data_IF_809871887624
#
_entry.id   IF_809871887624
#
_cell.length_a   1.000
_cell.length_b   1.000
_cell.length_c   1.000
_cell.angle_alpha   90.00
_cell.angle_beta   90.00
_cell.angle_gamma   90.00
#
_symmetry.space_group_name_H-M   'P 1'
#
loop_
_entity.id
_entity.type
_entity.pdbx_description
1 polymer ?
#
# COMPACT_ATOMS: atom_id res chain seq x y z
N UNK A 1 5.77 31.08 -21.47
CA UNK A 1 5.07 30.93 -20.17
C UNK A 1 5.13 29.54 -19.39
N UNK A 2 6.08 28.79 -19.20
CA UNK A 2 6.41 27.13 -19.17
C UNK A 2 5.74 26.97 -18.08
N UNK A 3 4.68 25.80 -18.68
CA UNK A 3 3.67 24.90 -17.49
C UNK A 3 4.83 23.73 -17.04
N UNK A 4 5.42 24.05 -15.83
CA UNK A 4 5.82 23.09 -15.03
C UNK A 4 4.60 22.22 -14.25
N UNK A 5 4.65 21.18 -14.65
CA UNK A 5 4.11 19.98 -14.51
C UNK A 5 3.30 19.64 -13.00
N UNK A 6 2.49 19.23 -12.91
CA UNK A 6 1.47 19.00 -11.81
C UNK A 6 1.74 17.26 -11.00
N UNK A 7 3.24 17.79 -10.73
CA UNK A 7 4.34 16.67 -10.10
C UNK A 7 5.13 18.03 -8.68
N UNK A 8 4.31 17.92 -7.63
CA UNK A 8 5.31 18.79 -6.95
C UNK A 8 4.57 18.84 -5.50
N UNK A 9 2.90 17.94 -5.16
CA UNK A 9 2.22 18.39 -3.94
C UNK A 9 2.86 17.43 -3.03
N UNK A 10 4.00 17.92 -2.20
CA UNK A 10 4.83 16.89 -0.86
C UNK A 10 3.34 16.56 -0.06
N UNK A 11 3.12 15.32 -0.12
CA UNK A 11 2.02 15.04 0.91
C UNK A 11 2.56 15.04 2.31
N UNK A 12 1.63 16.08 3.12
CA UNK A 12 2.52 16.42 4.25
C UNK A 12 0.93 16.29 5.21
N UNK A 13 -0.09 15.67 4.76
CA UNK A 13 -1.41 15.67 5.70
C UNK A 13 -2.11 14.56 5.40
N UNK A 14 -2.73 13.94 6.80
CA UNK A 14 -3.58 12.57 6.44
C UNK A 14 -4.51 13.04 5.32
N UNK A 15 -5.22 13.97 5.11
CA UNK A 15 -6.36 14.14 4.12
C UNK A 15 -5.33 13.72 2.34
N UNK A 16 -4.37 14.43 2.13
CA UNK A 16 -3.53 14.13 1.03
C UNK A 16 -3.11 12.76 0.60
N UNK A 17 -2.83 12.23 2.12
CA UNK A 17 -2.59 10.83 1.41
C UNK A 17 -4.09 9.89 1.16
N UNK A 18 -4.93 10.33 1.81
CA UNK A 18 -6.00 9.39 1.48
C UNK A 18 -6.40 10.13 0.33
N UNK A 19 -6.33 10.91 -0.39
CA UNK A 19 -6.40 11.46 -1.58
C UNK A 19 -5.45 10.78 -2.59
N UNK A 20 -4.84 10.78 -2.57
CA UNK A 20 -3.78 10.22 -3.40
C UNK A 20 -3.82 8.78 -3.41
N UNK A 21 -3.97 7.83 -2.17
CA UNK A 21 -4.00 6.60 -2.55
C UNK A 21 -5.31 5.81 -2.67
N UNK A 22 -5.80 6.71 -2.51
CA UNK A 22 -7.75 6.24 -2.98
C UNK A 22 -7.76 6.66 -4.22
N UNK A 23 -6.37 7.17 -5.13
CA UNK A 23 -6.66 7.26 -6.79
C UNK A 23 -6.43 6.41 -7.09
N UNK A 24 -5.04 5.64 -6.49
CA UNK A 24 -4.29 4.90 -7.10
C UNK A 24 -4.23 3.20 -6.60
N UNK A 25 -5.91 2.88 -5.78
CA UNK A 25 -6.32 1.66 -5.21
C UNK A 25 -6.31 0.75 -6.68
N UNK A 26 -6.01 -0.24 -6.28
CA UNK A 26 -5.97 -1.36 -7.57
C UNK A 26 -7.28 -1.75 -7.11
N UNK A 27 -7.80 -2.29 -9.40
CA UNK A 27 -9.16 -2.54 -9.26
C UNK A 27 -9.27 -4.26 -8.23
N UNK A 28 -10.84 -4.36 -7.93
CA UNK A 28 -11.26 -5.10 -6.77
C UNK A 28 -10.48 -6.95 -7.68
N UNK A 29 -10.21 -6.88 -8.72
CA UNK A 29 -9.75 -7.68 -9.58
C UNK A 29 -8.27 -8.24 -9.75
N UNK A 30 -7.71 -6.80 -8.98
CA UNK A 30 -6.50 -7.21 -9.66
C UNK A 30 -5.57 -8.33 -8.76
N UNK A 31 -4.46 -8.87 -9.68
CA UNK A 31 -4.13 -9.70 -8.68
C UNK A 31 -3.05 -9.34 -7.52
N UNK A 32 -3.32 -10.16 -6.46
CA UNK A 32 -2.57 -9.96 -5.28
C UNK A 32 -0.81 -9.02 -5.21
N UNK A 33 0.00 -10.08 -5.95
CA UNK A 33 0.77 -9.19 -6.02
C UNK A 33 0.57 -7.13 -6.20
N UNK A 34 -0.08 -7.08 -7.02
CA UNK A 34 -0.72 -5.81 -7.68
C UNK A 34 -1.33 -4.81 -5.90
N UNK A 35 -1.95 -5.61 -5.56
CA UNK A 35 -2.51 -5.18 -3.70
C UNK A 35 -0.95 -5.02 -3.22
N UNK A 36 0.09 -6.17 -3.05
CA UNK A 36 1.18 -6.33 -2.02
C UNK A 36 1.99 -4.89 -2.30
N UNK A 37 2.03 -4.39 -4.13
CA UNK A 37 2.80 -3.10 -4.04
C UNK A 37 1.94 -2.01 -3.82
N UNK A 38 0.62 -1.96 -3.67
CA UNK A 38 -0.40 -0.85 -3.11
C UNK A 38 -0.06 -0.70 -1.60
N UNK A 39 -0.36 -2.20 -0.56
CA UNK A 39 -0.39 -1.78 0.56
C UNK A 39 1.16 -1.66 1.04
N UNK A 40 1.76 -1.82 0.51
CA UNK A 40 3.21 -1.62 1.00
C UNK A 40 3.52 -0.09 0.75
N UNK A 41 3.04 0.42 -0.66
CA UNK A 41 3.68 1.99 -0.87
C UNK A 41 2.86 2.70 -0.10
N UNK A 42 1.25 2.22 0.98
CA UNK A 42 0.05 3.20 1.13
C UNK A 42 0.72 3.14 2.79
N UNK A 43 1.73 2.20 3.34
CA UNK A 43 2.11 2.06 4.32
C UNK A 43 3.41 3.30 4.88
N UNK A 44 4.16 3.16 3.55
CA UNK A 44 5.32 4.24 3.51
C UNK A 44 4.80 5.47 3.61
N UNK A 45 3.71 6.08 2.74
CA UNK A 45 2.81 7.14 2.53
C UNK A 45 2.54 7.61 4.09
N UNK A 46 1.99 6.94 4.55
CA UNK A 46 1.26 6.93 6.04
C UNK A 46 2.20 7.44 7.16
N UNK A 47 3.44 6.26 7.29
CA UNK A 47 4.43 6.70 7.90
C UNK A 47 5.45 7.54 7.50
N UNK A 48 5.66 8.46 6.56
CA UNK A 48 6.00 9.60 6.15
C UNK A 48 5.17 10.76 6.99
N UNK A 49 3.49 10.37 6.59
CA UNK A 49 2.73 11.54 7.22
C UNK A 49 2.97 11.71 8.52
N UNK A 50 2.88 10.88 9.23
CA UNK A 50 2.82 10.74 10.71
C UNK A 50 3.79 11.29 11.21
N UNK A 51 5.26 11.58 11.04
CA UNK A 51 6.36 12.72 10.90
C UNK A 51 5.81 14.03 10.78
N UNK A 52 5.30 14.35 9.86
CA UNK A 52 4.97 15.68 9.16
C UNK A 52 3.72 16.27 9.45
N UNK A 53 2.55 15.78 10.01
CA UNK A 53 0.80 15.90 10.62
C UNK A 53 1.22 15.06 11.86
N UNK A 54 1.76 16.58 12.75
CA UNK A 54 2.09 15.65 14.27
C UNK A 54 0.04 15.77 14.85
N UNK A 55 -0.62 16.47 13.97
CA UNK A 55 -2.04 16.59 14.87
C UNK A 55 -2.70 15.11 14.12
N UNK A 56 -2.13 14.69 13.66
CA UNK A 56 -2.89 13.08 12.98
C UNK A 56 -1.98 11.92 12.97
N UNK A 57 -0.89 12.05 13.51
CA UNK A 57 0.58 11.85 14.06
C UNK A 57 -0.13 10.23 14.09
N UNK A 58 -0.82 10.42 15.21
CA UNK A 58 -1.36 8.64 15.76
C UNK A 58 -2.06 8.09 14.66
N UNK A 59 -3.14 8.38 13.98
CA UNK A 59 -4.23 7.87 13.29
C UNK A 59 -3.43 7.38 12.32
N UNK A 60 -2.48 8.38 11.30
CA UNK A 60 -1.38 8.04 10.59
C UNK A 60 -0.53 6.33 10.71
N UNK A 61 -0.31 6.56 12.02
CA UNK A 61 0.60 5.41 12.59
C UNK A 61 -0.40 4.19 12.30
N UNK A 62 -1.15 4.49 12.77
CA UNK A 62 -2.61 3.06 12.78
C UNK A 62 -3.10 2.69 11.13
N UNK A 63 -3.35 3.69 9.92
CA UNK A 63 -3.00 3.40 9.12
C UNK A 63 -1.86 2.69 8.42
N UNK A 64 -0.26 2.97 8.61
CA UNK A 64 0.56 2.52 8.23
C UNK A 64 0.72 1.37 8.21
N UNK A 65 0.28 1.02 9.99
CA UNK A 65 0.45 -0.22 10.20
C UNK A 65 -1.02 -1.12 9.94
N UNK A 66 -1.80 -0.39 9.99
CA UNK A 66 -2.96 -1.74 9.34
C UNK A 66 -2.34 -1.81 7.62
N UNK A 67 -1.83 -1.21 6.79
CA UNK A 67 -1.21 -1.12 5.58
C UNK A 67 -0.40 -2.47 5.48
N UNK A 68 0.48 -2.34 6.53
CA UNK A 68 1.45 -3.30 6.70
C UNK A 68 1.30 -5.18 6.88
N UNK A 69 0.18 -4.50 7.95
CA UNK A 69 -0.44 -6.31 8.62
C UNK A 69 -1.31 -6.73 7.12
N UNK A 70 -2.31 -6.43 6.36
CA UNK A 70 -2.19 -6.54 4.98
C UNK A 70 -1.16 -6.68 3.89
N UNK A 71 -0.31 -6.40 3.78
CA UNK A 71 0.73 -6.69 3.06
C UNK A 71 1.19 -8.30 3.36
N UNK A 72 1.25 -8.18 4.75
CA UNK A 72 1.87 -9.45 4.29
C UNK A 72 0.88 -10.71 4.98
N UNK A 73 -0.30 -10.25 4.90
CA UNK A 73 -1.66 -11.13 4.92
C UNK A 73 -1.41 -11.70 3.51
N UNK A 74 -1.10 -11.09 2.40
CA UNK A 74 -0.85 -10.94 1.27
C UNK A 74 -0.06 -11.68 0.50
N UNK A 75 1.30 -11.31 1.45
CA UNK A 75 2.95 -12.14 1.20
C UNK A 75 2.36 -13.81 1.78
N UNK A 76 1.51 -13.99 2.99
CA UNK A 76 1.49 -15.30 3.05
C UNK A 76 0.54 -15.79 2.42
N UNK A 77 -0.26 -15.21 1.39
CA UNK A 77 -1.73 -15.86 0.90
C UNK A 77 -0.59 -16.42 -0.62
N UNK A 78 0.07 -15.76 -1.31
CA UNK A 78 0.73 -15.88 -2.13
C UNK A 78 1.60 -16.97 -1.96
N UNK A 79 2.50 -16.96 -0.78
CA UNK A 79 3.40 -17.97 -0.42
C UNK A 79 2.86 -19.56 -0.35
N UNK A 80 1.55 -19.30 0.16
CA UNK A 80 0.74 -20.89 0.51
C UNK A 80 -0.05 -21.49 -1.03
N UNK A 81 -0.04 -19.90 -2.00
CA UNK A 81 -0.42 -20.65 -3.57
C UNK A 81 0.48 -21.31 -4.40
N UNK A 82 1.68 -21.07 -3.85
CA UNK A 82 2.81 -21.34 -4.56
C UNK A 82 3.49 -22.68 -4.01
N UNK A 83 3.00 -23.09 -2.08
CA UNK A 83 3.25 -24.52 -2.01
C UNK A 83 2.33 -25.50 -2.34
N UNK A 84 1.05 -24.88 -2.60
CA UNK A 84 0.26 -26.00 -3.30
C UNK A 84 0.03 -26.21 -4.75
N UNK A 85 1.19 -25.37 -5.04
CA UNK A 85 1.01 -25.62 -6.73
C UNK A 85 2.22 -26.54 -6.93
N UNK A 86 3.48 -26.60 -5.75
CA UNK A 86 4.44 -27.34 -6.00
C UNK A 86 4.26 -28.51 -5.34
N UNK A 87 3.21 -29.14 -4.91
CA UNK A 87 3.03 -30.30 -4.57
C UNK A 87 1.66 -30.94 -5.10
N UNK A 88 1.18 -30.24 -6.18
CA UNK A 88 0.64 -30.86 -7.37
C UNK A 88 1.54 -31.47 -8.38
N UNK A 89 2.28 -30.65 -8.70
CA UNK A 89 3.28 -30.73 -9.67
C UNK A 89 3.88 -32.06 -9.61
N UNK A 90 4.24 -32.48 -7.73
CA UNK A 90 4.85 -33.68 -7.48
C UNK A 90 4.52 -34.70 -7.46
N UNK A 91 3.07 -35.11 -7.45
CA UNK A 91 2.10 -35.88 -7.48
C UNK A 91 1.77 -36.61 -8.71
N UNK A 92 1.94 -36.29 -10.00
CA UNK A 92 1.84 -36.28 -11.02
C UNK A 92 3.09 -37.33 -12.10
#
# INVERSE_FOLDING_TARGET
MNSRSKSGREIRTLAQANELLGSQRPRQSAPLTEWLTFYRHSAAVYAEVAEIDRGHHHEALYWASRERARAEEIVSEIDRAKRNQAADLTQR
#
